data_IF_203472645740
#
_entry.id   IF_203472645740
#
_cell.length_a   1.000
_cell.length_b   1.000
_cell.length_c   1.000
_cell.angle_alpha   90.00
_cell.angle_beta   90.00
_cell.angle_gamma   90.00
#
_symmetry.space_group_name_H-M   'P 1'
#
loop_
_entity.id
_entity.type
_entity.pdbx_description
1 polymer ?
#
# COMPACT_ATOMS: atom_id res chain seq x y z
N UNK A 1 -3.01 0.72 11.57
CA UNK A 1 -1.22 1.85 11.39
C UNK A 1 -0.39 1.10 11.04
N UNK A 2 0.50 2.16 10.22
CA UNK A 2 1.91 1.75 9.85
C UNK A 2 3.32 1.41 10.37
N UNK A 3 3.62 0.59 10.11
CA UNK A 3 4.96 0.45 11.44
C UNK A 3 6.04 0.19 10.47
N UNK A 4 6.43 -0.01 9.30
CA UNK A 4 7.95 0.10 8.34
C UNK A 4 7.05 -0.13 6.98
N UNK A 5 8.20 0.65 6.15
CA UNK A 5 8.54 0.56 4.94
C UNK A 5 9.45 -0.55 4.22
N UNK A 6 8.84 -0.76 2.97
CA UNK A 6 10.05 -1.45 2.19
C UNK A 6 10.39 -0.70 1.01
N UNK A 7 11.61 -0.38 1.18
CA UNK A 7 12.44 0.42 -0.22
C UNK A 7 11.61 2.63 0.21
N UNK A 8 11.88 2.83 -0.88
CA UNK A 8 11.92 4.28 -0.61
C UNK A 8 10.83 4.96 -1.17
N UNK A 9 10.09 3.92 -2.07
CA UNK A 9 8.87 4.63 -3.11
C UNK A 9 8.11 5.17 -2.06
N UNK A 10 6.87 3.77 -1.34
CA UNK A 10 6.01 4.34 -0.41
C UNK A 10 6.28 4.48 1.10
N UNK A 11 7.54 5.27 1.37
CA UNK A 11 8.11 5.75 2.52
C UNK A 11 8.19 7.08 2.19
N UNK A 12 8.63 7.55 0.39
CA UNK A 12 8.45 9.15 0.54
C UNK A 12 7.47 9.69 0.22
N UNK A 13 6.67 8.63 -0.22
CA UNK A 13 5.06 9.46 -0.53
C UNK A 13 4.43 9.42 0.78
N UNK A 14 4.75 8.86 2.08
CA UNK A 14 4.00 8.71 3.22
C UNK A 14 4.98 9.83 3.64
N UNK A 15 6.07 10.58 3.66
CA UNK A 15 6.23 11.52 4.02
C UNK A 15 6.18 12.93 3.20
N UNK A 16 5.45 12.62 2.22
CA UNK A 16 4.68 14.03 1.08
C UNK A 16 6.66 14.39 0.57
N UNK A 17 7.70 13.33 -0.11
CA UNK A 17 8.87 14.12 -0.63
C UNK A 17 8.21 13.63 -2.08
N UNK A 18 9.43 13.90 -2.76
CA UNK A 18 8.52 13.72 -4.39
C UNK A 18 9.53 12.69 -4.88
N UNK A 19 8.98 11.79 -5.54
CA UNK A 19 9.57 10.90 -6.43
C UNK A 19 9.64 10.52 -7.76
N UNK A 20 10.85 10.79 -7.86
CA UNK A 20 11.26 11.58 -9.63
C UNK A 20 10.36 10.28 -10.42
N UNK A 21 10.31 8.96 -10.23
CA UNK A 21 9.60 7.85 -11.18
C UNK A 21 8.14 7.83 -10.86
N UNK A 22 7.29 9.18 -10.57
CA UNK A 22 6.14 8.65 -10.41
C UNK A 22 5.52 10.41 -10.10
N UNK A 23 4.07 9.86 -11.29
CA UNK A 23 3.53 11.32 -11.40
C UNK A 23 2.56 11.64 -10.05
N UNK A 24 2.25 13.41 -10.28
CA UNK A 24 2.16 13.72 -8.90
C UNK A 24 0.63 12.85 -8.81
N UNK A 25 -0.24 12.45 -9.43
CA UNK A 25 -1.41 12.10 -9.20
C UNK A 25 -1.50 10.90 -8.84
N UNK A 26 -0.22 9.72 -9.52
CA UNK A 26 -0.27 8.67 -8.86
C UNK A 26 0.26 8.37 -7.45
N UNK A 27 1.37 9.54 -6.72
CA UNK A 27 1.41 9.97 -5.69
C UNK A 27 0.50 10.09 -4.63
N UNK A 28 -0.13 11.23 -4.83
CA UNK A 28 -1.20 11.64 -4.61
C UNK A 28 -2.84 10.31 -4.28
N UNK A 29 -2.98 9.61 -5.19
CA UNK A 29 -3.50 8.43 -4.91
C UNK A 29 -2.98 7.45 -4.29
N UNK A 30 -1.50 6.85 -4.60
CA UNK A 30 -0.93 6.56 -3.24
C UNK A 30 -1.18 6.82 -1.41
N UNK A 31 -0.76 8.17 -1.56
CA UNK A 31 -0.95 8.64 -0.54
C UNK A 31 -2.11 8.26 0.29
N UNK A 32 -2.92 8.90 -0.49
CA UNK A 32 -4.38 8.30 0.10
C UNK A 32 -4.98 7.07 0.13
N UNK A 33 -4.56 5.74 -0.38
CA UNK A 33 -3.97 4.76 -0.15
C UNK A 33 -3.48 4.46 1.47
N UNK A 34 -2.25 4.64 1.65
CA UNK A 34 -1.45 4.69 2.68
C UNK A 34 -1.95 5.08 4.30
N UNK A 35 -2.99 6.57 3.81
CA UNK A 35 -3.61 6.76 5.33
C UNK A 35 -4.64 5.89 5.05
N UNK A 36 -5.19 5.18 4.56
CA UNK A 36 -6.30 4.04 4.66
C UNK A 36 -5.62 2.71 5.49
N UNK A 37 -4.57 2.46 4.79
CA UNK A 37 -3.65 1.37 5.32
C UNK A 37 -3.42 1.62 7.27
N UNK A 38 -2.92 3.05 7.27
CA UNK A 38 -2.85 3.68 8.63
C UNK A 38 -3.98 3.77 9.73
N UNK A 39 -5.01 3.86 9.21
CA UNK A 39 -5.91 3.96 9.46
C UNK A 39 -6.94 2.56 10.08
N UNK A 40 -6.51 1.61 9.27
CA UNK A 40 -7.39 0.60 9.24
C UNK A 40 -6.62 -0.28 11.09
N UNK A 41 -8.02 -0.09 11.37
CA UNK A 41 -8.05 -1.14 12.64
C UNK A 41 -8.12 -2.72 12.11
N UNK A 42 -8.31 -3.11 11.50
CA UNK A 42 -8.89 -4.85 10.77
C UNK A 42 -8.38 -4.52 9.51
N UNK A 43 -8.06 -5.30 9.10
CA UNK A 43 -7.38 -5.93 7.84
C UNK A 43 -8.50 -5.74 6.52
N UNK A 44 -9.81 -6.41 7.12
CA UNK A 44 -10.96 -6.32 6.54
C UNK A 44 -11.79 -4.87 6.03
N UNK A 45 -11.28 -3.52 7.21
CA UNK A 45 -11.28 -2.46 6.74
C UNK A 45 -11.06 -1.79 5.28
N UNK A 46 -9.83 -2.45 5.08
CA UNK A 46 -9.41 -1.99 3.27
C UNK A 46 -10.24 -2.70 2.36
N UNK A 47 -11.28 -3.53 2.48
CA UNK A 47 -12.06 -3.68 1.10
C UNK A 47 -12.71 -3.00 0.93
N UNK A 48 -13.15 -2.07 2.06
CA UNK A 48 -14.00 -0.62 2.33
C UNK A 48 -13.03 0.70 1.66
N UNK A 49 -13.01 1.40 0.59
CA UNK A 49 -13.75 1.58 -0.39
C UNK A 49 -13.61 0.12 -1.82
N UNK A 50 -14.75 -0.71 -2.69
CA UNK A 50 -14.48 -1.58 -3.22
C UNK A 50 -13.56 -1.71 -3.97
N UNK A 51 -13.28 -0.51 -4.92
CA UNK A 51 -12.04 0.32 -5.58
C UNK A 51 -10.55 -0.17 -4.71
N UNK A 52 -10.44 -0.40 -3.41
CA UNK A 52 -9.23 -1.56 -2.94
C UNK A 52 -8.56 -2.34 -3.51
N UNK A 53 -9.92 -3.25 -3.70
CA UNK A 53 -9.32 -4.90 -4.31
C UNK A 53 -8.54 -5.30 -4.11
N UNK A 54 -9.08 -5.15 -2.20
CA UNK A 54 -7.74 -6.04 -1.19
C UNK A 54 -7.54 -7.79 -1.41
N UNK A 55 -6.44 -7.80 -1.56
CA UNK A 55 -6.30 -8.90 -2.19
C UNK A 55 -5.25 -9.92 -1.07
N UNK A 56 -5.04 -10.73 -0.63
CA UNK A 56 -4.34 -11.96 -0.19
C UNK A 56 -3.59 -12.77 -1.00
N UNK A 57 -1.99 -12.05 -1.08
CA UNK A 57 -1.07 -12.35 -2.18
C UNK A 57 -1.37 -14.11 -1.91
N UNK A 58 -0.17 -14.89 -3.13
CA UNK A 58 0.20 -16.04 -2.82
C UNK A 58 1.53 -16.35 -3.89
N UNK A 59 2.09 -17.60 -3.38
CA UNK A 59 3.55 -17.90 -4.37
C UNK A 59 4.44 -17.16 -3.34
N UNK A 60 5.50 -16.91 -4.45
CA UNK A 60 6.41 -16.03 -3.65
C UNK A 60 6.41 -15.33 -2.75
N UNK A 61 5.01 -14.28 -2.48
CA UNK A 61 4.68 -13.12 -1.72
C UNK A 61 3.75 -13.62 -0.48
N UNK A 62 3.06 -15.26 -0.39
CA UNK A 62 2.45 -15.79 0.50
C UNK A 62 2.81 -14.77 1.91
N UNK A 63 2.03 -14.96 2.57
CA UNK A 63 1.60 -14.29 3.65
C UNK A 63 1.49 -12.29 3.69
N UNK A 64 1.54 -12.07 2.54
CA UNK A 64 1.41 -10.57 1.96
C UNK A 64 -0.07 -10.28 1.53
N UNK A 65 -0.18 -9.14 1.67
CA UNK A 65 -1.99 -8.12 0.96
C UNK A 65 -1.46 -7.36 -0.04
N UNK A 66 -2.30 -7.30 -0.92
CA UNK A 66 -2.08 -6.17 -1.69
C UNK A 66 -3.19 -4.89 -1.64
N UNK A 67 -3.28 -3.47 -2.20
CA UNK A 67 -4.23 -2.70 -1.97
C UNK A 67 -4.11 -1.80 -3.05
N UNK A 68 -4.86 -1.66 -4.27
CA UNK A 68 -5.10 -1.31 -5.98
C UNK A 68 -4.75 0.65 -5.67
N UNK A 69 -3.35 0.77 -6.21
CA UNK A 69 -3.45 2.36 -6.37
C UNK A 69 -4.39 2.66 -7.28
N UNK A 70 -3.83 2.01 -9.20
CA UNK A 70 -4.69 2.24 -10.32
C UNK A 70 -4.53 0.99 -11.04
N UNK A 71 -4.26 0.83 -12.68
CA UNK A 71 -4.42 -0.01 -13.26
C UNK A 71 -2.83 -0.59 -13.36
N UNK A 72 -1.86 -0.18 -12.85
CA UNK A 72 -0.51 -0.58 -13.21
C UNK A 72 0.00 -1.31 -11.21
N UNK A 73 -0.38 0.22 -10.55
CA UNK A 73 0.88 0.07 -9.46
C UNK A 73 0.14 -0.52 -7.65
N UNK A 74 0.62 -1.37 -7.26
CA UNK A 74 -0.26 -1.84 -5.81
C UNK A 74 0.48 -1.44 -5.05
N UNK A 75 0.08 -1.50 -3.67
CA UNK A 75 0.87 -1.13 -1.89
C UNK A 75 0.73 -2.91 -1.54
N UNK A 76 1.85 -3.71 -1.68
CA UNK A 76 1.99 -4.71 -0.99
C UNK A 76 2.61 -4.68 0.73
N UNK A 77 2.18 -5.09 1.45
CA UNK A 77 2.51 -5.31 2.55
C UNK A 77 1.86 -6.48 3.67
N UNK A 78 2.58 -6.82 4.70
CA UNK A 78 2.54 -7.69 5.87
C UNK A 78 1.12 -7.16 7.00
N UNK A 79 0.34 -8.01 7.14
CA UNK A 79 -0.82 -7.41 7.78
C UNK A 79 -0.49 -8.49 9.69
N UNK A 80 -0.88 -7.89 10.90
CA UNK A 80 -0.57 -8.53 11.84
C UNK A 80 -1.09 -8.02 12.57
N UNK A 81 -1.32 -8.13 13.74
CA UNK A 81 -2.37 -7.52 14.96
C UNK A 81 -1.79 -6.29 15.42
N UNK A 82 -0.40 -5.68 14.76
CA UNK A 82 -0.27 -4.24 15.39
C UNK A 82 -0.62 -3.30 14.08
N UNK A 83 -0.90 -4.25 13.14
CA UNK A 83 -1.25 -2.89 11.75
C UNK A 83 0.05 -3.75 10.72
N UNK A 84 -0.15 -2.59 9.27
CA UNK A 84 0.47 -3.26 8.46
C UNK A 84 2.16 -2.79 8.55
N UNK A 85 2.74 -3.78 8.03
CA UNK A 85 4.35 -3.75 7.89
C UNK A 85 5.08 -3.90 6.82
N UNK A 86 5.84 -3.52 6.24
CA UNK A 86 6.73 -3.70 4.85
C UNK A 86 6.38 -3.68 3.33
N UNK A 87 5.02 -1.99 4.20
CA UNK A 87 4.71 -1.43 2.85
C UNK A 87 5.37 -1.02 2.22
N UNK A 88 5.24 -1.60 0.60
CA UNK A 88 5.80 -1.32 -0.82
C UNK A 88 4.89 -0.89 -1.84
N UNK A 89 5.76 0.25 -2.40
CA UNK A 89 4.83 0.24 -3.63
C UNK A 89 5.56 -0.06 -4.98
N UNK A 90 4.71 -1.12 -5.49
CA UNK A 90 4.90 -2.23 -6.60
C UNK A 90 4.67 -1.88 -7.74
N UNK A 91 5.01 -2.03 -9.06
CA UNK A 91 4.63 -2.00 -10.79
C UNK A 91 4.14 -3.51 -10.42
N UNK A 92 3.23 -3.45 -11.73
CA UNK A 92 2.65 -4.60 -11.65
C UNK A 92 2.67 -5.14 -13.20
N UNK A 93 3.36 -4.16 -13.94
CA UNK A 93 3.29 -4.65 -15.62
C UNK A 93 5.22 -4.38 -15.39
#
# INVERSE_FOLDING_TARGET
>A
MIRSFRGKGAESIWHRRYVKRLSPDLAKLAYNKLVLINAAESINDLRVPPGNRLEKLAGDRAGQYSVRVNDQWRLCFTWSAGGASNVELVDYH
#
